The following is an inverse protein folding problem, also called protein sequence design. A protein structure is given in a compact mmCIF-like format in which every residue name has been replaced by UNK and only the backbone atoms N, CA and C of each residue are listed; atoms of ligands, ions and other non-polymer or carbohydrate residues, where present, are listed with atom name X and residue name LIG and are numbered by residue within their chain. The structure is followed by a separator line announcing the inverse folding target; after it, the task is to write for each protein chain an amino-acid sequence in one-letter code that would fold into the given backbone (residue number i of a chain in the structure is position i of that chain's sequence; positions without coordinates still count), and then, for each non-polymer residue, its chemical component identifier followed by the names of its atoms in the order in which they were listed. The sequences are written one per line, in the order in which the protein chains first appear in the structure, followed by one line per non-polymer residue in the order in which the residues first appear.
data_IF_797796562792
#
_entry.id   IF_797796562792
#
_cell.length_a   1.000
_cell.length_b   1.000
_cell.length_c   1.000
_cell.angle_alpha   90.00
_cell.angle_beta   90.00
_cell.angle_gamma   90.00
#
_symmetry.space_group_name_H-M   'P 1'
#
loop_
_entity.id
_entity.type
_entity.pdbx_description
1 polymer ?
#
# COMPACT_ATOMS: atom_id res chain seq x y z
N UNK A 1 24.55 7.64 25.19
CA UNK A 1 25.64 7.28 24.75
C UNK A 1 25.07 6.48 23.09
N UNK A 2 25.66 7.51 22.37
CA UNK A 2 25.44 7.34 21.30
C UNK A 2 26.08 6.00 20.53
N UNK A 3 25.09 5.01 19.27
CA UNK A 3 25.34 4.43 18.80
C UNK A 3 26.09 4.47 17.73
N UNK A 4 27.29 3.71 17.26
CA UNK A 4 27.61 3.92 15.76
C UNK A 4 26.77 3.70 15.04
N UNK A 5 26.73 4.71 13.41
CA UNK A 5 25.82 4.28 12.34
C UNK A 5 25.77 2.76 11.86
N UNK A 6 24.72 2.17 11.80
CA UNK A 6 24.39 0.79 11.30
C UNK A 6 24.45 1.24 9.22
N UNK A 7 24.43 -0.50 9.20
CA UNK A 7 23.32 -0.32 7.61
C UNK A 7 21.95 -0.11 7.44
N UNK A 8 21.40 -0.20 8.34
CA UNK A 8 19.75 -0.16 8.81
C UNK A 8 19.53 1.72 9.11
N UNK A 9 20.46 1.79 9.19
CA UNK A 9 20.37 3.48 9.26
C UNK A 9 20.56 4.37 8.34
N UNK A 10 21.59 4.07 7.64
CA UNK A 10 21.79 4.61 6.16
C UNK A 10 20.76 4.07 5.49
N UNK A 11 20.01 2.92 5.20
CA UNK A 11 18.08 2.39 4.23
C UNK A 11 17.35 3.85 5.35
N UNK A 12 17.64 3.92 6.60
CA UNK A 12 16.60 4.98 7.22
C UNK A 12 17.04 5.75 6.27
N UNK A 13 17.75 6.59 6.14
CA UNK A 13 18.04 7.69 5.74
C UNK A 13 17.80 7.97 4.35
N UNK A 14 18.02 6.99 3.17
CA UNK A 14 17.28 6.95 2.14
C UNK A 14 16.40 6.86 1.96
N UNK A 15 15.67 5.94 2.67
CA UNK A 15 13.64 6.09 3.27
C UNK A 15 13.04 7.31 2.85
N UNK A 16 13.55 7.44 3.89
CA UNK A 16 13.43 9.25 4.34
C UNK A 16 13.24 10.46 2.98
N UNK A 17 14.63 10.50 2.40
CA UNK A 17 14.82 11.30 0.88
C UNK A 17 13.48 10.94 0.49
N UNK A 18 13.31 9.63 -0.46
CA UNK A 18 12.77 9.33 -1.24
C UNK A 18 11.56 9.22 -0.83
N UNK A 19 11.02 8.71 0.18
CA UNK A 19 9.18 8.75 0.90
C UNK A 19 9.67 10.67 1.14
N UNK A 20 10.04 11.38 1.65
CA UNK A 20 9.14 12.94 1.23
C UNK A 20 9.18 13.39 0.01
N UNK A 21 10.09 13.20 -0.96
CA UNK A 21 9.27 13.19 -2.48
C UNK A 21 7.80 12.41 -2.52
N UNK A 22 7.91 11.49 -2.37
CA UNK A 22 6.63 11.11 -2.28
C UNK A 22 5.25 11.73 -1.97
N UNK A 23 5.81 11.88 -0.55
CA UNK A 23 4.93 12.28 0.17
C UNK A 23 4.38 13.99 0.05
N UNK A 24 4.98 14.57 -1.16
CA UNK A 24 5.05 15.86 -2.09
C UNK A 24 4.20 15.69 -3.06
N UNK A 25 4.08 14.51 -3.83
CA UNK A 25 3.53 14.31 -5.06
C UNK A 25 2.19 13.55 -4.42
N UNK A 26 1.91 12.38 -3.55
CA UNK A 26 1.35 11.89 -3.25
C UNK A 26 -0.32 12.84 -2.76
N UNK A 27 0.30 14.09 -1.76
CA UNK A 27 -0.40 15.02 -1.31
C UNK A 27 -0.97 15.66 -2.77
N UNK A 28 0.38 16.08 -3.44
CA UNK A 28 -0.77 16.80 -4.76
C UNK A 28 -1.72 16.34 -5.45
N UNK A 29 -1.78 14.83 -5.55
CA UNK A 29 -2.20 14.09 -6.50
C UNK A 29 -3.78 13.88 -5.61
N UNK A 30 -4.06 13.91 -4.40
CA UNK A 30 -4.93 14.09 -3.87
C UNK A 30 -5.76 15.05 -4.04
N UNK A 31 -5.17 16.63 -3.67
CA UNK A 31 -5.55 18.03 -4.47
C UNK A 31 -5.81 17.95 -6.05
N UNK A 32 -5.24 17.31 -6.78
CA UNK A 32 -5.80 16.99 -7.79
C UNK A 32 -7.04 16.22 -8.17
N UNK A 33 -7.19 15.07 -7.46
CA UNK A 33 -8.17 14.11 -7.62
C UNK A 33 -9.07 14.47 -7.18
N UNK A 34 -9.18 15.15 -6.01
CA UNK A 34 -10.09 15.27 -5.18
C UNK A 34 -10.31 13.80 -3.80
N UNK A 35 -10.18 14.29 -3.04
CA UNK A 35 -10.40 13.51 -1.39
C UNK A 35 -11.24 12.80 -1.49
N UNK A 36 -12.24 13.23 -1.76
CA UNK A 36 -13.89 12.64 -1.67
C UNK A 36 -14.43 11.49 -2.74
N UNK A 37 -13.50 10.90 -3.78
CA UNK A 37 -14.16 10.13 -4.79
C UNK A 37 -12.83 9.47 -5.41
N UNK A 38 -11.62 9.40 -4.83
CA UNK A 38 -10.82 8.74 -5.14
C UNK A 38 -9.82 8.15 -4.64
N UNK A 39 -10.05 7.06 -4.08
CA UNK A 39 -9.97 6.20 -2.89
C UNK A 39 -8.38 5.58 -2.85
N UNK A 40 -7.92 5.74 -3.94
CA UNK A 40 -6.27 5.03 -3.99
C UNK A 40 -5.30 6.04 -3.28
N UNK A 41 -5.37 7.32 -3.97
CA UNK A 41 -3.98 8.68 -3.70
C UNK A 41 -3.98 8.45 -2.02
N UNK A 42 -4.91 8.38 -1.25
CA UNK A 42 -5.11 8.57 0.21
C UNK A 42 -4.14 7.68 0.88
N UNK A 43 -3.63 6.72 -0.04
CA UNK A 43 -2.96 5.32 0.49
C UNK A 43 -1.56 5.54 0.52
N UNK A 44 -1.27 6.38 -0.12
CA UNK A 44 -0.02 6.72 -0.62
C UNK A 44 0.33 8.05 0.13
N UNK A 45 -0.29 8.49 0.91
CA UNK A 45 0.18 9.91 1.56
C UNK A 45 0.31 8.81 3.11
N UNK A 46 -1.27 7.84 3.38
CA UNK A 46 -0.91 7.36 4.58
C UNK A 46 0.69 6.48 4.90
N UNK A 47 0.87 6.06 3.22
CA UNK A 47 2.30 5.16 3.53
C UNK A 47 3.23 5.74 3.76
N UNK A 48 3.53 6.61 2.88
CA UNK A 48 4.67 7.71 2.67
C UNK A 48 5.06 8.33 4.37
N UNK A 49 3.33 9.19 5.36
CA UNK A 49 3.61 9.39 6.37
C UNK A 49 4.55 8.23 7.44
N UNK A 50 3.70 6.97 7.01
CA UNK A 50 4.06 5.47 7.51
C UNK A 50 6.07 5.14 7.52
N UNK A 51 6.17 5.59 6.85
CA UNK A 51 7.58 5.36 6.39
C UNK A 51 8.88 6.45 7.28
N UNK A 52 8.13 7.46 6.55
CA UNK A 52 9.01 8.59 7.27
C UNK A 52 8.79 8.74 8.68
N UNK A 53 8.12 8.30 9.72
CA UNK A 53 7.73 7.82 11.37
C UNK A 53 8.34 7.19 11.23
N UNK A 54 8.08 5.57 10.69
CA UNK A 54 9.02 4.53 10.70
C UNK A 54 10.52 4.80 10.83
N UNK A 55 10.88 5.37 9.85
CA UNK A 55 12.69 5.81 9.56
C UNK A 55 12.99 6.42 10.72
N UNK A 56 12.13 7.38 10.67
CA UNK A 56 12.68 8.76 11.98
C UNK A 56 12.73 7.94 13.40
N UNK A 57 11.58 6.80 13.79
CA UNK A 57 11.63 6.05 15.33
C UNK A 57 13.25 5.39 15.12
N UNK A 58 13.66 4.55 14.11
CA UNK A 58 15.26 4.14 13.25
C UNK A 58 15.94 4.83 13.70
N UNK A 59 16.01 6.01 13.41
CA UNK A 59 17.35 7.05 13.62
C UNK A 59 17.21 7.89 15.40
N UNK A 60 16.20 7.74 15.54
CA UNK A 60 16.33 8.45 17.27
C UNK A 60 16.88 7.13 17.84
N UNK A 61 16.76 6.00 17.82
CA UNK A 61 17.72 4.95 18.05
C UNK A 61 18.60 5.07 18.30
N UNK A 62 19.78 5.77 17.32
CA UNK A 62 21.09 6.27 17.86
C UNK A 62 21.82 7.22 18.99
N UNK A 63 20.55 7.82 19.25
CA UNK A 63 20.79 9.04 20.71
C UNK A 63 20.06 8.25 21.33
N UNK A 64 19.09 7.45 21.84
CA UNK A 64 18.50 6.64 22.63
C UNK A 64 18.67 5.02 22.42
N UNK A 65 19.41 4.18 22.25
CA UNK A 65 19.88 3.18 21.59
C UNK A 65 19.46 1.69 22.80
N UNK A 66 19.12 2.12 24.76
CA UNK A 66 18.46 1.49 25.06
C UNK A 66 16.72 1.17 25.16
N UNK A 67 16.10 1.95 24.47
CA UNK A 67 14.67 2.50 24.21
C UNK A 67 13.53 1.45 23.55
N UNK A 68 13.74 0.13 24.12
CA UNK A 68 13.11 -0.94 23.41
C UNK A 68 11.67 -0.07 22.52
N UNK A 69 10.89 0.76 22.82
CA UNK A 69 9.89 1.15 22.31
C UNK A 69 10.06 1.76 21.02
N UNK A 70 11.12 2.30 20.20
CA UNK A 70 11.40 2.93 19.56
C UNK A 70 11.41 1.93 18.18
N UNK A 71 12.00 0.75 19.02
CA UNK A 71 13.01 -0.18 18.11
C UNK A 71 11.34 -1.06 17.51
N UNK A 72 10.49 -1.27 18.69
CA UNK A 72 8.70 -1.98 18.28
C UNK A 72 8.79 -0.86 17.42
N UNK A 73 8.59 0.13 17.43
CA UNK A 73 7.71 1.32 16.84
C UNK A 73 8.19 1.26 15.34
N UNK A 74 9.41 1.11 14.97
CA UNK A 74 10.32 1.04 13.16
C UNK A 74 9.56 -0.57 12.98
N UNK A 75 9.34 -1.45 13.49
CA UNK A 75 9.53 -2.98 13.12
C UNK A 75 7.56 -2.64 13.24
N UNK A 76 6.84 -1.97 13.73
CA UNK A 76 5.37 -2.33 13.70
C UNK A 76 5.08 -1.49 12.27
N UNK A 77 5.88 -0.39 12.38
CA UNK A 77 5.09 0.76 11.24
C UNK A 77 5.78 -0.01 9.54
N UNK A 78 6.97 -0.18 9.98
CA UNK A 78 7.64 -1.30 8.28
C UNK A 78 6.37 -2.33 8.24
N UNK A 79 6.39 -3.39 8.92
CA UNK A 79 4.85 -4.24 8.64
C UNK A 79 3.73 -3.09 8.38
N UNK A 80 3.12 -2.59 9.03
CA UNK A 80 2.24 -1.21 8.22
C UNK A 80 1.86 -0.55 7.09
N UNK A 81 3.25 -0.88 6.74
CA UNK A 81 3.48 -0.28 4.99
C UNK A 81 2.97 -0.67 3.90
N UNK A 82 2.85 -2.33 4.14
CA UNK A 82 2.35 -3.33 3.37
C UNK A 82 0.80 -2.81 3.25
N UNK A 83 0.24 -2.74 4.52
CA UNK A 83 -1.02 -2.53 4.04
C UNK A 83 -1.81 -1.48 3.18
N UNK A 84 -1.06 -0.37 3.92
CA UNK A 84 -1.58 0.85 2.41
C UNK A 84 -1.59 0.56 1.11
N UNK A 85 -0.23 0.05 0.71
CA UNK A 85 -0.01 0.16 -0.63
C UNK A 85 -0.88 -1.10 -0.99
N UNK A 86 -1.19 -2.33 -0.59
CA UNK A 86 -2.77 -3.36 -1.20
C UNK A 86 -3.92 -2.29 -0.73
N UNK A 87 -4.26 -1.36 -0.20
CA UNK A 87 -5.50 -0.37 -0.12
C UNK A 87 -5.12 0.30 -1.04
N UNK A 88 -4.13 0.84 -1.48
CA UNK A 88 -4.22 1.80 -2.99
C UNK A 88 -4.68 0.93 -4.30
N UNK A 89 -3.53 0.08 -4.30
CA UNK A 89 -3.72 -1.03 -5.49
C UNK A 89 -5.91 -1.41 -5.14
N UNK A 90 -6.46 -1.62 -4.19
CA UNK A 90 -7.80 -1.97 -4.57
C UNK A 90 -8.33 -0.71 -5.04
N UNK A 91 -8.11 0.57 -4.62
CA UNK A 91 -8.71 1.61 -4.11
C UNK A 91 -8.70 2.04 -6.22
N UNK A 92 -7.67 1.99 -6.36
CA UNK A 92 -7.59 2.18 -7.85
C UNK A 92 -8.46 0.67 -8.86
N UNK A 93 -8.37 -0.42 -8.27
CA UNK A 93 -9.16 -1.16 -8.84
C UNK A 93 -10.59 -0.97 -8.71
N UNK A 94 -11.11 -0.56 -7.78
CA UNK A 94 -12.50 0.15 -7.36
C UNK A 94 -12.62 0.95 -8.15
N UNK A 95 -11.81 2.26 -8.28
CA UNK A 95 -12.57 3.17 -9.40
C UNK A 95 -12.34 2.56 -10.86
N UNK A 96 -11.61 1.94 -11.22
CA UNK A 96 -11.75 1.26 -12.68
C UNK A 96 -13.09 0.83 -12.96
N UNK A 97 -13.65 -0.71 -11.67
CA UNK A 97 -15.01 -1.32 -11.69
C UNK A 97 -16.25 -0.07 -11.81
N UNK A 98 -16.13 1.13 -10.60
CA UNK A 98 -16.85 2.03 -11.32
C UNK A 98 -16.93 2.73 -12.20
N UNK A 99 -15.57 2.85 -13.31
CA UNK A 99 -15.88 3.24 -14.74
C UNK A 99 -16.70 1.81 -15.31
N UNK A 100 -16.44 0.95 -15.22
CA UNK A 100 -17.21 -0.20 -16.12
C UNK A 100 -18.83 -0.57 -16.06
N UNK A 101 -18.81 0.02 -14.25
CA UNK A 101 -20.39 -0.38 -13.95
C UNK A 101 -21.03 0.97 -14.77
N UNK A 102 -20.45 1.96 -15.00
CA UNK A 102 -21.19 3.26 -15.57
C UNK A 102 -21.46 2.87 -17.29
N UNK A 103 -20.76 2.29 -17.69
CA UNK A 103 -20.96 1.42 -19.46
C UNK A 103 -22.27 0.37 -19.27
N UNK A 104 -22.57 -0.01 -17.72
CA UNK A 104 -23.93 -0.94 -17.77
C UNK A 104 -23.69 -2.30 -17.74
N UNK A 105 -22.50 -2.28 -17.20
CA UNK A 105 -22.29 -3.85 -16.83
C UNK A 105 -22.22 -3.84 -14.60
N UNK A 106 -22.73 -4.57 -14.38
CA UNK A 106 -22.57 -4.71 -12.95
C UNK A 106 -21.33 -5.54 -12.51
N UNK A 107 -19.97 -5.53 -12.91
CA UNK A 107 -19.04 -6.67 -12.61
C UNK A 107 -18.82 -6.74 -10.49
N UNK A 108 -18.63 -5.68 -10.30
CA UNK A 108 -18.46 -5.87 -8.85
C UNK A 108 -19.36 -5.14 -8.12
N UNK A 109 -20.28 -5.68 -7.09
CA UNK A 109 -20.77 -4.53 -5.95
C UNK A 109 -19.93 -3.77 -5.04
N UNK A 110 -20.00 -2.10 -4.99
CA UNK A 110 -19.35 -1.43 -3.97
C UNK A 110 -19.40 -2.22 -2.42
N UNK A 111 -20.54 -3.04 -1.92
CA UNK A 111 -20.29 -3.64 -0.92
C UNK A 111 -18.96 -4.93 -0.79
N UNK A 112 -18.71 -6.00 -1.82
CA UNK A 112 -17.60 -6.88 -1.68
C UNK A 112 -16.05 -6.26 -1.81
N UNK A 113 -16.03 -4.52 -2.34
CA UNK A 113 -14.56 -4.19 -2.27
C UNK A 113 -14.62 -3.66 -0.55
N UNK A 114 -16.04 -3.11 -0.33
CA UNK A 114 -15.73 -2.83 1.28
C UNK A 114 -15.28 -3.92 1.94
N UNK A 115 -16.00 -5.21 1.58
CA UNK A 115 -15.41 -6.63 2.50
C UNK A 115 -13.80 -6.69 2.43
N UNK A 116 -13.26 -7.06 1.32
CA UNK A 116 -11.86 -7.03 1.18
C UNK A 116 -11.31 -6.14 1.33
N UNK A 117 -11.28 -4.50 1.56
CA UNK A 117 -10.52 -3.12 2.18
C UNK A 117 -11.37 -3.75 3.76
N UNK A 118 -12.03 -4.11 4.48
CA UNK A 118 -12.17 -4.37 6.29
C UNK A 118 -10.85 -6.05 6.24
N UNK A 119 -11.43 -6.57 5.38
CA UNK A 119 -10.23 -7.80 4.80
C UNK A 119 -8.93 -7.60 5.79
N UNK A 120 -8.37 -6.56 4.75
CA UNK A 120 -7.23 -6.20 4.54
C UNK A 120 -6.61 -5.51 5.71
N UNK A 121 -7.91 -4.02 6.46
CA UNK A 121 -7.76 -3.80 7.36
C UNK A 121 -7.72 -4.56 8.79
N UNK A 122 -8.21 -5.67 8.98
CA UNK A 122 -8.01 -6.84 10.00
C UNK A 122 -6.48 -7.27 10.30
N UNK A 123 -6.27 -7.93 8.45
CA UNK A 123 -4.87 -8.29 8.41
C UNK A 123 -3.52 -7.59 9.31
N UNK A 124 -3.89 -6.41 8.50
CA UNK A 124 -2.75 -5.74 8.75
C UNK A 124 -2.78 -5.25 10.59
N UNK A 125 -4.02 -5.25 11.57
CA UNK A 125 -3.89 -5.21 12.78
C UNK A 125 -3.25 -6.51 13.60
N UNK A 126 -3.81 -7.72 12.72
CA UNK A 126 -3.10 -8.86 13.32
C UNK A 126 -1.65 -9.07 12.80
N UNK A 127 -1.26 -8.30 12.12
CA UNK A 127 0.17 -8.03 11.87
C UNK A 127 1.12 -7.37 12.73
N UNK A 128 0.24 -6.05 13.12
CA UNK A 128 0.65 -5.14 13.90
C UNK A 128 1.12 -5.68 15.70
N UNK A 129 -0.54 -6.15 15.93
CA UNK A 129 -0.37 -6.85 17.76
C UNK A 129 0.66 -8.57 17.31
N UNK A 130 0.67 -9.04 16.43
CA UNK A 130 1.62 -10.23 16.45
C UNK A 130 3.10 -9.54 16.58
N UNK A 131 3.25 -8.57 15.61
CA UNK A 131 4.77 -8.16 15.43
C UNK A 131 4.45 -7.34 17.34
N UNK A 132 3.91 -6.60 17.70
CA UNK A 132 4.60 -6.13 18.82
C UNK A 132 4.41 -7.07 20.26
N UNK A 133 3.49 -8.10 20.38
CA UNK A 133 3.89 -9.22 20.89
C UNK A 133 4.97 -10.38 20.78
N UNK A 134 5.98 -10.16 19.72
CA UNK A 134 6.76 -11.19 19.39
C UNK A 134 8.51 -11.58 20.36
N UNK A 135 8.54 -12.46 20.85
CA UNK A 135 9.44 -12.58 21.62
C UNK A 135 11.02 -11.74 20.83
N UNK A 136 11.81 -10.98 20.87
CA UNK A 136 13.13 -11.01 20.57
C UNK A 136 13.92 -11.39 21.04
N UNK A 137 14.71 -12.71 20.47
CA UNK A 137 15.85 -13.36 21.09
C UNK A 137 17.00 -12.64 19.57
N UNK A 138 18.08 -11.94 20.23
CA UNK A 138 19.13 -11.33 19.57
C UNK A 138 19.89 -12.90 19.89
N UNK A 139 20.61 -13.70 18.47
CA UNK A 139 21.08 -14.69 18.25
C UNK A 139 21.95 -14.08 17.29
N UNK A 140 23.81 -14.08 17.76
CA UNK A 140 24.63 -13.50 16.91
C UNK A 140 24.49 -11.58 15.91
N UNK A 141 24.05 -11.42 16.59
CA UNK A 141 23.73 -10.00 16.25
C UNK A 141 23.07 -9.76 15.03
N UNK A 142 22.10 -10.67 15.06
CA UNK A 142 20.97 -10.50 14.04
C UNK A 142 19.45 -11.02 15.01
N UNK A 143 18.41 -9.49 14.86
CA UNK A 143 17.41 -9.84 15.66
C UNK A 143 16.66 -11.30 14.92
N UNK A 144 16.27 -12.46 15.49
CA UNK A 144 15.75 -13.56 15.29
C UNK A 144 14.07 -13.62 16.17
N UNK A 145 12.92 -13.27 15.69
CA UNK A 145 11.72 -12.88 16.13
C UNK A 145 11.27 -14.46 16.20
N UNK A 146 10.41 -14.66 17.07
CA UNK A 146 9.77 -15.54 17.15
C UNK A 146 8.16 -15.04 16.89
N UNK A 147 7.59 -15.48 15.63
CA UNK A 147 6.43 -15.03 15.22
C UNK A 147 5.00 -15.45 15.71
N UNK A 148 4.27 -14.86 16.72
CA UNK A 148 3.09 -15.19 17.19
C UNK A 148 2.24 -15.84 16.26
N UNK A 149 1.22 -16.38 17.03
CA UNK A 149 -0.14 -17.04 16.39
C UNK A 149 -1.00 -16.00 15.26
N UNK A 150 -0.63 -15.33 15.99
CA UNK A 150 -1.42 -13.44 15.19
C UNK A 150 -0.69 -13.39 14.00
N UNK A 151 0.75 -12.89 14.17
CA UNK A 151 1.36 -12.85 13.12
C UNK A 151 1.53 -14.04 11.82
N UNK A 152 0.86 -15.09 12.21
CA UNK A 152 0.84 -15.79 11.38
C UNK A 152 -0.52 -15.75 10.91
N UNK A 153 -1.57 -15.98 11.28
CA UNK A 153 -2.97 -15.40 10.73
C UNK A 153 -3.10 -14.18 10.08
N UNK A 154 -2.25 -12.63 10.51
CA UNK A 154 -2.19 -11.82 9.56
C UNK A 154 -1.30 -12.17 8.14
N UNK A 155 -0.80 -13.00 8.10
CA UNK A 155 0.25 -13.45 7.04
C UNK A 155 -0.60 -14.32 6.36
N UNK A 156 -1.29 -14.85 6.39
CA UNK A 156 -2.33 -16.05 6.26
C UNK A 156 -3.85 -15.33 5.35
N UNK A 157 -4.03 -14.27 5.82
CA UNK A 157 -4.90 -12.83 5.65
C UNK A 157 -4.85 -12.13 4.06
N UNK A 158 -3.50 -11.75 4.57
CA UNK A 158 -2.53 -11.16 3.34
C UNK A 158 -2.55 -11.81 2.15
N UNK A 159 -2.69 -13.09 2.17
CA UNK A 159 -2.79 -13.93 0.97
C UNK A 159 -3.19 -14.00 0.43
N UNK A 160 -4.34 -13.80 1.05
CA UNK A 160 -6.01 -14.15 0.90
C UNK A 160 -6.57 -12.78 0.09
N UNK A 161 -6.21 -11.94 0.73
CA UNK A 161 -6.59 -10.33 0.16
C UNK A 161 -5.65 -9.87 -1.14
N UNK A 162 -4.46 -10.71 -1.37
CA UNK A 162 -3.62 -10.79 -2.74
C UNK A 162 -4.25 -11.38 -3.40
N UNK A 163 -4.79 -12.40 -3.12
CA UNK A 163 -5.82 -13.61 -4.04
C UNK A 163 -7.09 -12.72 -4.97
N UNK A 164 -7.66 -11.64 -3.77
CA UNK A 164 -9.27 -10.94 -4.27
C UNK A 164 -8.31 -10.38 -5.11
N UNK A 165 -6.92 -9.65 -5.04
CA UNK A 165 -6.66 -8.68 -5.81
C UNK A 165 -6.53 -8.85 -7.28
N UNK A 166 -5.76 -10.00 -7.46
CA UNK A 166 -4.86 -10.74 -8.39
C UNK A 166 -6.67 -10.94 -9.26
N UNK A 167 -7.46 -11.73 -9.13
CA UNK A 167 -9.13 -11.71 -9.09
C UNK A 167 -9.66 -10.75 -9.71
N UNK A 168 -9.46 -9.62 -8.77
CA UNK A 168 -10.30 -8.44 -9.34
C UNK A 168 -9.73 -7.59 -10.62
N UNK A 169 -7.80 -7.71 -10.49
CA UNK A 169 -7.18 -7.07 -11.55
C UNK A 169 -7.65 -8.16 -13.11
N UNK A 170 -7.66 -9.86 -12.62
CA UNK A 170 -8.01 -10.17 -14.12
C UNK A 170 -9.35 -9.76 -14.71
N UNK A 171 -10.50 -9.98 -13.63
CA UNK A 171 -12.16 -9.55 -14.25
C UNK A 171 -11.82 -8.05 -15.00
N UNK A 172 -10.79 -6.84 -14.46
CA UNK A 172 -10.95 -5.93 -15.06
C UNK A 172 -10.08 -6.02 -16.67
N UNK A 173 -9.02 -6.87 -16.63
CA UNK A 173 -8.49 -6.97 -18.00
C UNK A 173 -9.89 -7.77 -18.92
N UNK A 174 -10.48 -8.49 -18.38
CA UNK A 174 -10.81 -9.64 -19.20
C UNK A 174 -12.05 -8.46 -19.86
N UNK A 175 -12.38 -7.65 -18.93
CA UNK A 175 -13.62 -6.68 -19.47
C UNK A 175 -13.05 -5.59 -19.99
N UNK A 176 -11.60 -5.49 -20.16
CA UNK A 176 -10.78 -3.87 -20.65
C UNK A 176 -11.37 -3.16 -21.66
N UNK A 177 -12.13 -3.39 -22.24
CA UNK A 177 -13.33 -3.15 -23.51
C UNK A 177 -14.43 -2.09 -23.41
N UNK A 178 -14.73 -2.31 -21.99
CA UNK A 178 -15.38 -1.06 -21.16
C UNK A 178 -14.48 -0.05 -20.33
N UNK A 179 -13.58 -0.13 -20.34
CA UNK A 179 -12.94 1.04 -19.69
C UNK A 179 -12.92 2.18 -20.17
N UNK A 180 -13.03 3.69 -19.56
CA UNK A 180 -13.10 4.39 -20.64
C UNK A 180 -11.71 4.91 -20.61
N UNK A 181 -11.44 5.54 -21.71
CA UNK A 181 -9.85 5.51 -22.87
C UNK A 181 -8.91 5.97 -21.61
N UNK A 182 -9.01 7.03 -20.74
CA UNK A 182 -8.30 7.82 -20.04
C UNK A 182 -7.78 6.95 -18.62
N UNK A 183 -8.63 5.70 -18.00
CA UNK A 183 -8.29 4.99 -16.97
C UNK A 183 -8.01 3.83 -17.53
N UNK A 184 -7.35 3.05 -18.36
CA UNK A 184 -6.76 2.41 -19.05
C UNK A 184 -5.10 2.01 -18.22
N UNK A 185 -4.45 3.23 -18.16
CA UNK A 185 -3.54 3.80 -17.67
C UNK A 185 -3.28 3.20 -15.98
N UNK A 186 -4.72 3.26 -15.25
CA UNK A 186 -4.92 2.51 -14.18
C UNK A 186 -4.62 1.09 -14.02
N UNK A 187 -4.84 0.43 -15.08
CA UNK A 187 -5.33 -0.84 -15.29
C UNK A 187 -3.76 -1.40 -15.22
N UNK A 188 -3.12 -0.74 -16.25
CA UNK A 188 -1.79 -0.56 -16.46
C UNK A 188 -0.79 -0.60 -15.10
N UNK A 189 -0.86 0.34 -14.67
CA UNK A 189 -0.19 0.83 -12.79
C UNK A 189 -0.50 -0.47 -12.03
N UNK A 190 -1.75 -1.15 -12.00
CA UNK A 190 -2.05 -2.37 -11.61
C UNK A 190 -1.15 -3.39 -12.09
N UNK A 191 -1.12 -3.26 -12.78
CA UNK A 191 -0.70 -5.29 -13.94
C UNK A 191 0.77 -5.17 -13.30
N UNK A 192 1.59 -3.70 -13.91
CA UNK A 192 2.94 -3.51 -13.46
C UNK A 192 3.22 -3.35 -11.65
N UNK A 193 2.29 -3.43 -11.06
CA UNK A 193 2.79 -3.44 -9.75
C UNK A 193 2.48 -4.56 -8.88
N UNK A 194 1.60 -5.46 -9.15
CA UNK A 194 1.08 -7.14 -8.60
C UNK A 194 2.59 -7.74 -8.84
N UNK A 195 3.38 -7.89 -9.42
CA UNK A 195 4.72 -8.37 -9.38
C UNK A 195 5.54 -8.54 -8.58
N UNK A 196 5.74 -6.82 -8.28
CA UNK A 196 6.42 -6.58 -6.74
C UNK A 196 5.91 -6.63 -5.43
N UNK A 197 4.62 -6.38 -5.06
CA UNK A 197 3.67 -6.86 -4.42
C UNK A 197 3.47 -7.79 -4.27
N UNK A 198 3.90 -9.23 -4.71
CA UNK A 198 3.44 -10.37 -4.79
C UNK A 198 5.36 -10.87 -4.21
N UNK A 199 6.47 -10.30 -4.85
CA UNK A 199 7.90 -10.39 -4.34
C UNK A 199 7.88 -10.31 -3.05
N UNK A 200 6.91 -8.82 -2.21
CA UNK A 200 7.09 -8.19 -1.08
C UNK A 200 5.93 -9.15 -0.11
N UNK A 201 4.93 -9.97 -0.83
CA UNK A 201 4.31 -10.34 0.36
C UNK A 201 5.09 -11.93 0.17
N UNK A 202 5.98 -12.26 -0.65
CA UNK A 202 6.97 -13.80 -0.42
C UNK A 202 7.87 -13.54 0.58
N UNK A 203 8.53 -12.28 0.85
CA UNK A 203 9.02 -11.96 1.71
C UNK A 203 8.88 -11.69 2.73
N UNK A 204 7.50 -11.47 3.17
CA UNK A 204 7.05 -10.97 4.23
C UNK A 204 6.55 -12.55 4.68
N UNK A 205 5.79 -13.49 3.86
CA UNK A 205 5.83 -15.25 4.33
C UNK A 205 7.09 -15.52 4.51
N UNK A 206 8.17 -15.65 4.27
CA UNK A 206 9.54 -16.22 4.68
C UNK A 206 9.81 -15.70 5.61
N UNK A 207 9.54 -14.31 5.97
CA UNK A 207 10.22 -13.89 7.49
C UNK A 207 9.33 -14.56 8.39
N UNK A 208 7.85 -14.55 8.00
CA UNK A 208 6.77 -14.58 9.62
C UNK A 208 6.81 -15.96 9.42
N UNK A 209 6.79 -17.03 8.33
CA UNK A 209 5.88 -18.60 8.19
C UNK A 209 7.64 -19.43 8.12
N UNK A 210 8.54 -18.87 7.64
CA UNK A 210 10.16 -19.35 7.27
C UNK A 210 10.29 -19.52 8.44
N UNK A 211 10.37 -18.57 9.16
CA UNK A 211 11.19 -18.02 10.81
C UNK A 211 12.62 -17.67 10.38
N UNK A 212 12.61 -17.05 9.19
CA UNK A 212 13.84 -16.40 8.80
C UNK A 212 14.02 -15.38 9.53
N UNK A 213 15.69 -14.77 9.58
CA UNK A 213 16.30 -13.77 10.41
C UNK A 213 16.05 -12.68 9.69
N UNK A 214 15.60 -11.43 9.17
CA UNK A 214 15.71 -10.43 8.46
C UNK A 214 17.35 -10.03 8.19
N UNK A 215 18.03 -10.48 7.29
CA UNK A 215 18.95 -9.83 6.77
C UNK A 215 19.05 -8.78 6.39
N UNK A 216 20.30 -7.10 6.49
CA UNK A 216 19.73 -6.31 6.09
C UNK A 216 19.97 -6.30 4.33
N UNK A 217 20.60 -6.65 3.69
CA UNK A 217 19.89 -6.72 2.08
C UNK A 217 18.94 -7.66 2.03
N UNK A 218 18.38 -8.35 2.77
CA UNK A 218 16.65 -9.06 2.36
C UNK A 218 15.67 -7.88 2.96
N UNK A 219 15.64 -7.15 3.73
CA UNK A 219 15.41 -6.32 3.90
C UNK A 219 15.09 -4.80 3.12
N UNK A 220 16.30 -5.11 2.46
CA UNK A 220 16.21 -3.70 1.29
C UNK A 220 15.84 -4.27 0.33
N UNK A 221 16.15 -5.55 -0.26
CA UNK A 221 15.59 -5.79 -1.62
C UNK A 221 14.43 -6.02 -1.60
N UNK A 222 13.45 -7.32 -0.38
CA UNK A 222 12.49 -7.92 -0.44
C UNK A 222 11.27 -6.74 -0.04
N UNK A 223 12.19 -5.46 0.61
CA UNK A 223 10.89 -5.06 1.79
C UNK A 223 11.02 -3.88 0.91
N UNK A 224 12.08 -3.02 0.97
CA UNK A 224 12.00 -1.37 0.71
C UNK A 224 12.31 -1.06 -0.90
N UNK A 225 13.02 -1.69 -1.68
CA UNK A 225 13.00 -1.50 -3.08
C UNK A 225 11.85 -1.65 -3.79
N UNK A 226 10.90 -2.96 -3.59
CA UNK A 226 10.02 -3.58 -3.84
C UNK A 226 8.80 -2.32 -3.56
N UNK A 227 8.66 -1.97 -2.56
CA UNK A 227 7.54 -0.76 -2.26
C UNK A 227 7.96 -0.01 -2.75
N UNK A 228 9.39 0.76 -2.81
CA UNK A 228 9.38 2.12 -3.73
C UNK A 228 8.93 1.96 -5.02
N UNK A 229 9.24 0.66 -5.93
CA UNK A 229 8.99 0.62 -7.15
C UNK A 229 7.54 0.31 -7.53
N UNK A 230 6.95 0.13 -6.63
CA UNK A 230 5.35 -0.04 -6.81
C UNK A 230 4.82 1.24 -6.24
N UNK A 231 5.33 2.46 -5.24
CA UNK A 231 5.08 3.71 -5.20
C UNK A 231 5.50 4.59 -6.26
N UNK A 232 6.47 4.44 -6.92
CA UNK A 232 6.87 4.91 -8.01
C UNK A 232 6.01 4.32 -9.02
N UNK A 233 5.43 3.95 -9.31
CA UNK A 233 4.81 3.16 -10.58
C UNK A 233 3.87 4.01 -10.51
N UNK A 234 2.89 3.97 -9.15
CA UNK A 234 1.41 4.31 -8.86
C UNK A 234 1.18 6.01 -9.16
N UNK A 235 1.95 6.17 -8.72
CA UNK A 235 2.36 8.14 -8.34
C UNK A 235 2.63 8.62 -9.80
N UNK A 236 3.79 8.06 -10.36
CA UNK A 236 3.73 8.36 -12.03
C UNK A 236 2.56 8.23 -12.83
N UNK A 237 1.81 7.10 -12.66
CA UNK A 237 0.63 7.24 -13.47
C UNK A 237 -0.82 8.25 -13.08
N UNK A 238 -0.53 8.11 -11.63
CA UNK A 238 -1.68 9.45 -11.35
C UNK A 238 -1.28 10.74 -11.75
N UNK A 239 -0.10 11.55 -11.38
CA UNK A 239 0.10 12.78 -12.43
C UNK A 239 -0.20 12.53 -14.03
N UNK A 240 -0.27 11.87 -15.01
CA UNK A 240 -0.55 11.37 -16.28
C UNK A 240 -2.30 11.60 -16.10
N UNK A 241 -3.00 11.51 -15.25
CA UNK A 241 -4.32 10.85 -15.00
C UNK A 241 -4.91 12.38 -15.34
N UNK A 242 -5.98 12.44 -16.36
CA UNK A 242 -6.65 13.53 -16.10
C UNK A 242 -7.85 13.40 -15.28
N UNK A 243 -8.36 14.93 -14.71
CA UNK A 243 -9.36 15.03 -13.36
C UNK A 243 -10.79 14.07 -13.68
N UNK A 244 -11.38 13.41 -13.02
CA UNK A 244 -12.99 12.71 -13.46
C UNK A 244 -13.39 13.94 -13.70
N UNK A 245 -13.99 14.55 -15.05
CA UNK A 245 -14.40 16.12 -15.19
C UNK A 245 -16.27 14.99 -15.23
N UNK A 246 -17.22 15.44 -14.11
CA UNK A 246 -18.35 15.07 -14.00
C UNK A 246 -18.87 15.05 -15.33
N UNK A 247 -19.22 14.09 -15.71
CA UNK A 247 -20.06 14.22 -17.21
C UNK A 247 -21.64 14.82 -17.34
N UNK A 248 -21.33 15.88 -17.64
CA UNK A 248 -22.73 16.87 -18.67
C UNK A 248 -23.29 15.62 -18.78
N UNK A 249 -24.04 15.59 -17.20
CA UNK A 249 -26.13 14.72 -17.28
C UNK A 249 -26.68 15.62 -16.82
N UNK A 250 -26.03 17.15 -16.40
CA UNK A 250 -26.93 17.68 -15.59
C UNK A 250 -27.19 19.25 -16.61
N UNK A 251 -26.80 19.26 -17.62
CA UNK A 251 -27.14 20.01 -18.65
C UNK A 251 -27.99 20.05 -20.13
N UNK A 252 -28.65 18.28 -19.63
CA UNK A 252 -29.69 17.71 -20.70
C UNK A 252 -30.83 17.82 -19.95
N UNK A 253 -31.13 18.38 -18.86
CA UNK A 253 -32.17 18.66 -17.49
C UNK A 253 -32.65 19.55 -18.29
N UNK A 254 -32.13 20.75 -18.10
CA UNK A 254 -31.79 21.41 -17.88
C UNK A 254 -32.52 22.74 -19.81
N UNK A 255 -33.35 21.83 -20.51
CA UNK A 255 -33.76 22.43 -21.55
C UNK A 255 -35.34 22.37 -21.68
N UNK A 256 -35.91 23.88 -21.19
CA UNK A 256 -37.09 24.15 -20.71
C UNK A 256 -38.11 24.02 -22.25
N UNK A 257 -38.66 23.20 -21.83
CA UNK A 257 -40.05 23.06 -22.90
C UNK A 257 -41.02 24.14 -22.78
N UNK A 258 -40.12 25.28 -23.99
CA UNK A 258 -41.37 26.63 -23.82
C UNK A 258 -41.32 26.62 -25.63
N UNK A 259 -42.24 25.41 -26.65
CA UNK A 259 -42.64 26.10 -27.39
C UNK A 259 -44.13 25.56 -27.38
N UNK A 260 -45.33 26.45 -27.15
CA UNK A 260 -46.46 26.81 -27.07
C UNK A 260 -46.92 27.25 -28.40
#
# INVERSE_FOLDING_TARGET
MARSLDTYDRIAIAEIIIYSFFLVGGAFLCFKHGLSRSSGWRFLVILALARLIGSAMLLATINDPTNISLYIGWMTLNGVGFGPLILMLLGLLDRLFGSINREGRELVKPLYQRMITLLMLVAMILLIVGGTQADYTIVNGSPKINYTTESKAGAALMIVVLGFLVIEAALVVKNQGYIAEGEHRILIAVLASLPFVIVRLIYTCVLILGNKSQTVWFYLGGGVIMEIMVVLICEAVGFTLQKVTPTTKALETEQPSYNA
#
